data_IF_399419964091
#
_entry.id   IF_399419964091
#
_cell.length_a   1.000
_cell.length_b   1.000
_cell.length_c   1.000
_cell.angle_alpha   90.00
_cell.angle_beta   90.00
_cell.angle_gamma   90.00
#
_symmetry.space_group_name_H-M   'P 1'
#
loop_
_entity.id
_entity.type
_entity.pdbx_description
1 polymer ?
#
# COMPACT_ATOMS: atom_id res chain seq x y z
N UNK A 1 -39.85 6.42 34.05
CA UNK A 1 -40.11 6.82 32.89
C UNK A 1 -39.46 6.20 31.51
N UNK A 2 -40.58 5.64 30.84
CA UNK A 2 -39.57 4.15 30.36
C UNK A 2 -39.50 4.53 28.68
N UNK A 3 -38.28 4.70 28.54
CA UNK A 3 -38.06 5.45 26.80
C UNK A 3 -38.26 4.54 26.11
N UNK A 4 -39.22 5.28 25.25
CA UNK A 4 -39.92 4.19 24.12
C UNK A 4 -39.02 4.53 23.32
N UNK A 5 -38.17 3.61 22.65
CA UNK A 5 -36.97 3.90 21.14
C UNK A 5 -38.37 3.51 20.13
N UNK A 6 -38.17 4.51 19.49
CA UNK A 6 -38.87 4.70 18.21
C UNK A 6 -38.20 4.07 17.22
N UNK A 7 -37.51 3.23 16.47
CA UNK A 7 -37.01 2.47 15.48
C UNK A 7 -37.04 2.97 14.23
N UNK A 8 -36.26 2.70 13.41
CA UNK A 8 -36.68 2.97 12.20
C UNK A 8 -37.63 2.21 11.18
N UNK A 9 -38.18 0.96 11.60
CA UNK A 9 -38.83 0.12 11.14
C UNK A 9 -40.38 0.34 11.75
N UNK A 10 -40.89 1.37 12.65
CA UNK A 10 -41.97 1.97 13.29
C UNK A 10 -42.50 3.29 12.24
N UNK A 11 -41.64 3.39 11.51
CA UNK A 11 -41.83 4.86 10.40
C UNK A 11 -42.86 4.08 9.05
N UNK A 12 -43.95 5.03 8.49
CA UNK A 12 -44.73 4.58 7.66
C UNK A 12 -43.46 4.18 6.02
N UNK A 13 -43.85 3.81 4.95
CA UNK A 13 -43.19 3.21 4.16
C UNK A 13 -42.37 4.31 3.61
N UNK A 14 -43.25 5.21 3.17
CA UNK A 14 -42.85 6.59 2.59
C UNK A 14 -41.79 7.22 3.36
N UNK A 15 -41.96 7.34 4.26
CA UNK A 15 -40.82 8.04 5.32
C UNK A 15 -39.48 6.71 5.32
N UNK A 16 -39.39 5.67 5.36
CA UNK A 16 -38.22 5.14 5.48
C UNK A 16 -37.49 5.48 3.41
N UNK A 17 -37.93 5.25 2.70
CA UNK A 17 -37.81 5.73 1.75
C UNK A 17 -37.14 7.11 1.38
N UNK A 18 -38.19 7.90 1.75
CA UNK A 18 -37.60 9.15 1.88
C UNK A 18 -36.23 9.34 2.68
N UNK A 19 -35.72 8.57 3.71
CA UNK A 19 -34.70 8.56 4.22
C UNK A 19 -33.62 7.75 3.28
N UNK A 20 -34.09 6.90 3.04
CA UNK A 20 -32.75 5.86 2.43
C UNK A 20 -32.82 6.23 0.91
N UNK A 21 -33.36 7.27 0.50
CA UNK A 21 -32.90 8.19 -0.54
C UNK A 21 -31.63 9.10 -0.71
N UNK A 22 -31.37 9.28 0.81
CA UNK A 22 -29.90 10.26 0.93
C UNK A 22 -29.12 9.26 1.66
N UNK A 23 -29.22 8.15 1.78
CA UNK A 23 -27.63 7.07 2.20
C UNK A 23 -26.96 7.04 0.70
N UNK A 24 -25.85 7.11 0.92
CA UNK A 24 -24.62 6.96 0.11
C UNK A 24 -24.71 5.25 -0.55
N UNK A 25 -24.06 4.53 -1.38
CA UNK A 25 -24.04 3.27 -1.78
C UNK A 25 -23.52 2.34 -0.82
N UNK A 26 -22.64 2.32 0.32
CA UNK A 26 -21.91 1.67 1.06
C UNK A 26 -23.45 1.51 2.67
N UNK A 27 -23.48 3.13 2.57
CA UNK A 27 -24.77 2.86 3.77
C UNK A 27 -25.95 2.09 3.76
N UNK A 28 -26.17 2.41 2.30
CA UNK A 28 -28.04 2.14 1.55
C UNK A 28 -27.07 0.07 1.40
N UNK A 29 -25.89 -0.36 1.46
CA UNK A 29 -25.61 -1.72 1.32
C UNK A 29 -25.63 -2.31 3.00
N UNK A 30 -25.02 -1.65 4.09
CA UNK A 30 -25.19 -1.83 5.35
C UNK A 30 -26.52 -1.98 5.75
N UNK A 31 -27.37 -1.14 5.11
CA UNK A 31 -29.08 -1.23 5.69
C UNK A 31 -29.47 -2.01 4.90
N UNK A 32 -29.13 -2.77 3.60
CA UNK A 32 -29.73 -4.29 3.16
C UNK A 32 -29.27 -5.31 3.83
N UNK A 33 -28.13 -5.90 4.77
CA UNK A 33 -27.56 -6.71 5.39
C UNK A 33 -28.56 -6.25 6.77
N UNK A 34 -29.09 -5.17 7.39
CA UNK A 34 -30.03 -5.42 8.55
C UNK A 34 -30.69 -6.54 8.94
N UNK A 35 -31.86 -6.13 7.85
CA UNK A 35 -33.19 -7.23 8.05
C UNK A 35 -33.87 -7.29 6.41
N UNK A 36 -35.01 -8.46 6.63
CA UNK A 36 -35.37 -8.26 5.31
C UNK A 36 -36.36 -7.16 4.11
N UNK A 37 -37.05 -6.61 5.36
CA UNK A 37 -37.53 -5.32 4.92
C UNK A 37 -36.63 -4.70 4.35
N UNK A 38 -35.56 -3.80 5.20
CA UNK A 38 -34.59 -2.76 4.09
C UNK A 38 -34.34 -3.53 2.83
N UNK A 39 -33.86 -5.27 2.81
CA UNK A 39 -33.46 -5.84 2.08
C UNK A 39 -34.38 -5.79 0.45
N UNK A 40 -35.93 -5.53 0.96
CA UNK A 40 -37.02 -5.48 -0.51
C UNK A 40 -36.96 -4.27 -0.95
N UNK A 41 -37.03 -3.25 0.35
CA UNK A 41 -37.69 -1.45 -0.11
C UNK A 41 -36.77 -1.25 -0.62
N UNK A 42 -35.08 -1.01 -0.39
CA UNK A 42 -33.98 -0.11 -0.82
C UNK A 42 -33.30 -0.50 -2.05
N UNK A 43 -33.64 0.24 -3.17
CA UNK A 43 -33.16 0.17 -4.37
C UNK A 43 -31.91 0.37 -4.47
N UNK A 44 -30.86 -0.37 -4.95
CA UNK A 44 -29.71 -0.25 -4.85
C UNK A 44 -29.54 -0.40 -6.52
N UNK A 45 -28.91 0.27 -6.86
CA UNK A 45 -27.75 0.54 -8.38
C UNK A 45 -26.38 0.02 -7.87
N UNK A 46 -25.78 -1.17 -8.73
CA UNK A 46 -23.95 -1.54 -8.34
C UNK A 46 -23.61 -0.59 -8.64
N UNK A 47 -22.34 0.09 -8.34
CA UNK A 47 -21.26 0.75 -8.76
C UNK A 47 -20.84 0.21 -10.20
N UNK A 48 -21.41 1.32 -11.46
CA UNK A 48 -21.00 1.14 -12.73
C UNK A 48 -19.46 1.34 -12.98
N UNK A 49 -18.49 2.37 -12.56
CA UNK A 49 -17.34 3.67 -12.68
C UNK A 49 -16.76 2.91 -11.43
N UNK A 50 -15.35 2.97 -11.75
CA UNK A 50 -14.46 2.93 -10.98
C UNK A 50 -14.14 3.61 -9.93
N UNK A 51 -14.46 5.07 -9.94
CA UNK A 51 -14.27 5.70 -9.07
C UNK A 51 -15.57 5.65 -7.73
N UNK A 52 -16.56 5.01 -8.44
CA UNK A 52 -17.98 4.63 -7.55
C UNK A 52 -17.09 3.54 -6.75
N UNK A 53 -16.94 2.60 -7.08
CA UNK A 53 -16.21 1.11 -7.15
C UNK A 53 -15.23 1.64 -5.71
N UNK A 54 -14.47 2.39 -5.94
CA UNK A 54 -13.07 2.78 -5.08
C UNK A 54 -14.00 3.65 -4.09
N UNK A 55 -14.92 3.96 -4.50
CA UNK A 55 -15.21 4.96 -3.36
C UNK A 55 -15.97 4.07 -2.13
N UNK A 56 -16.62 2.95 -2.66
CA UNK A 56 -17.26 1.93 -1.54
C UNK A 56 -15.82 1.11 -0.99
N UNK A 57 -15.09 1.07 -1.64
CA UNK A 57 -14.13 -0.27 -0.67
C UNK A 57 -13.26 1.03 0.22
N UNK A 58 -13.41 2.30 -0.10
CA UNK A 58 -12.94 3.00 0.94
C UNK A 58 -13.73 3.07 2.54
N UNK A 59 -15.19 3.40 1.91
CA UNK A 59 -16.42 3.27 3.15
C UNK A 59 -15.92 2.26 3.98
N UNK A 60 -15.77 0.75 2.87
CA UNK A 60 -15.38 -0.14 3.58
C UNK A 60 -14.61 -1.02 4.78
N UNK A 61 -13.89 -0.10 3.86
CA UNK A 61 -12.01 -0.37 5.22
C UNK A 61 -12.43 -0.22 6.79
N UNK A 62 -13.35 0.83 6.51
CA UNK A 62 -13.52 1.48 8.02
C UNK A 62 -14.32 0.98 8.82
N UNK A 63 -14.71 0.21 8.37
CA UNK A 63 -16.15 -0.65 8.74
C UNK A 63 -14.99 -2.06 9.81
N UNK A 64 -15.79 -2.65 11.52
CA UNK A 64 -15.07 -3.57 11.80
C UNK A 64 -14.29 -4.42 11.63
N UNK A 65 -15.06 -5.00 10.72
CA UNK A 65 -15.07 -6.42 9.91
C UNK A 65 -13.54 -6.06 8.77
N UNK A 66 -13.61 -5.21 8.26
CA UNK A 66 -12.40 -4.99 7.55
C UNK A 66 -11.21 -4.12 8.34
N UNK A 67 -10.92 -3.93 8.97
CA UNK A 67 -9.81 -2.88 9.43
C UNK A 67 -8.20 -3.70 9.50
N UNK A 68 -7.96 -4.38 8.54
CA UNK A 68 -6.84 -5.40 8.92
C UNK A 68 -6.52 -5.56 7.06
N UNK A 69 -7.69 -4.87 6.07
CA UNK A 69 -7.91 -4.85 4.99
C UNK A 69 -7.77 -3.21 4.13
N UNK A 70 -7.20 -2.69 3.27
CA UNK A 70 -6.63 -1.33 2.92
C UNK A 70 -7.42 -1.81 1.29
N UNK A 71 -7.74 -0.73 0.83
CA UNK A 71 -8.25 -0.37 -0.71
C UNK A 71 -7.06 -0.21 -1.84
N UNK A 72 -7.18 -0.92 -2.86
CA UNK A 72 -6.34 -0.65 -3.83
C UNK A 72 -6.88 -0.13 -5.57
N UNK A 73 -6.53 1.14 -5.76
CA UNK A 73 -7.06 1.93 -6.55
C UNK A 73 -6.76 1.77 -8.06
N UNK A 74 -6.20 0.48 -8.60
CA UNK A 74 -5.68 0.09 -9.64
C UNK A 74 -6.69 -1.15 -10.02
N UNK A 75 -6.35 -2.23 -9.18
CA UNK A 75 -7.30 -3.55 -8.87
C UNK A 75 -8.60 -3.36 -8.56
N UNK A 76 -8.85 -2.40 -7.72
CA UNK A 76 -10.64 -1.72 -7.03
C UNK A 76 -10.83 -3.18 -6.33
N UNK A 77 -9.87 -3.71 -5.54
CA UNK A 77 -10.16 -4.92 -4.35
C UNK A 77 -9.63 -4.50 -3.01
N UNK A 78 -10.11 -4.79 -2.06
CA UNK A 78 -9.59 -4.89 -0.81
C UNK A 78 -8.17 -5.62 -0.39
N UNK A 79 -7.23 -5.44 -0.04
CA UNK A 79 -6.11 -6.49 0.46
C UNK A 79 -5.96 -6.10 1.53
N UNK A 80 -5.02 -7.09 1.83
CA UNK A 80 -4.63 -7.42 3.58
C UNK A 80 -3.22 -6.44 3.68
N UNK A 81 -2.55 -5.82 4.66
CA UNK A 81 -1.29 -4.64 5.32
C UNK A 81 -0.08 -5.38 4.51
N UNK A 82 -0.19 -6.91 4.55
CA UNK A 82 1.41 -7.16 3.77
C UNK A 82 1.13 -7.02 2.11
N UNK A 83 0.26 -6.68 1.27
CA UNK A 83 -0.28 -6.15 0.15
C UNK A 83 0.35 -5.13 -0.44
N UNK A 84 0.48 -4.12 0.71
CA UNK A 84 0.93 -3.16 0.47
C UNK A 84 2.60 -2.88 0.72
N UNK A 85 3.19 -1.63 0.29
CA UNK A 85 4.42 -1.08 0.49
C UNK A 85 4.06 -0.15 2.16
N UNK A 86 4.61 -0.03 3.36
CA UNK A 86 4.23 0.74 4.61
C UNK A 86 4.00 2.00 4.19
N UNK A 87 4.89 2.81 3.03
CA UNK A 87 4.56 3.82 2.56
C UNK A 87 3.17 4.68 2.19
N UNK A 88 2.52 3.14 1.04
CA UNK A 88 1.13 3.63 0.91
C UNK A 88 0.19 3.20 2.35
N UNK A 89 0.30 3.03 3.72
CA UNK A 89 -0.69 2.71 4.79
C UNK A 89 -0.19 3.93 5.94
N UNK A 90 0.91 4.09 5.20
CA UNK A 90 0.99 5.42 6.95
C UNK A 90 0.67 7.11 5.85
N UNK A 91 0.78 7.73 7.38
CA UNK A 91 0.82 9.41 6.41
C UNK A 91 -0.86 9.39 6.24
N UNK A 92 -0.84 10.77 4.44
CA UNK A 92 -1.78 10.94 3.83
C UNK A 92 -2.76 9.60 3.31
N UNK A 93 -1.96 8.83 3.15
CA UNK A 93 -2.40 7.62 2.72
C UNK A 93 -2.93 6.82 3.35
N UNK A 94 -2.92 6.83 5.17
CA UNK A 94 -3.79 5.82 5.92
C UNK A 94 -5.06 5.83 5.20
N UNK A 95 -5.64 5.19 6.40
CA UNK A 95 -6.68 4.40 6.41
C UNK A 95 -7.89 5.99 6.83
N UNK A 96 -8.74 6.61 5.93
CA UNK A 96 -9.83 7.75 6.20
C UNK A 96 -9.00 9.15 6.24
N UNK A 97 -7.74 9.12 5.61
CA UNK A 97 -7.11 10.17 4.82
C UNK A 97 -7.29 10.34 3.53
N UNK A 98 -7.33 11.86 3.02
CA UNK A 98 -7.58 12.48 2.07
C UNK A 98 -6.61 11.51 0.63
N UNK A 99 -5.94 11.16 1.01
CA UNK A 99 -4.82 10.49 -0.46
C UNK A 99 -5.16 8.87 0.04
N UNK A 100 -5.70 8.25 0.81
CA UNK A 100 -6.69 6.98 1.13
C UNK A 100 -6.58 6.38 -0.01
N UNK A 101 -7.43 6.90 -0.95
CA UNK A 101 -7.49 6.56 -2.88
C UNK A 101 -6.83 6.36 -3.68
N UNK A 102 -5.31 6.71 -3.45
CA UNK A 102 -4.30 6.88 -3.99
C UNK A 102 -3.31 5.61 -3.79
N UNK A 103 -4.06 4.73 -2.64
CA UNK A 103 -2.95 3.36 -2.50
C UNK A 103 -2.91 2.43 -3.57
N UNK A 104 -2.10 2.00 -3.86
CA UNK A 104 -1.99 0.28 -4.53
C UNK A 104 -1.30 -0.65 -4.30
N UNK A 105 -1.97 -1.81 -4.51
CA UNK A 105 -0.91 -3.00 -3.59
C UNK A 105 0.46 -3.13 -4.79
N UNK A 106 1.35 -4.17 -4.12
CA UNK A 106 2.36 -4.35 -4.43
C UNK A 106 2.38 -5.23 -5.99
N UNK A 107 1.06 -6.27 -6.21
CA UNK A 107 0.83 -6.60 -7.61
C UNK A 107 0.97 -5.93 -8.32
N UNK A 108 -0.30 -4.78 -8.26
CA UNK A 108 -0.42 -3.28 -9.26
C UNK A 108 1.08 -2.78 -9.00
N UNK A 109 1.53 -2.25 -8.64
CA UNK A 109 2.61 -1.62 -8.16
C UNK A 109 4.03 -1.92 -9.58
N UNK A 110 3.75 -3.58 -9.24
CA UNK A 110 4.80 -4.32 -10.01
C UNK A 110 4.43 -4.02 -11.28
N UNK A 111 3.04 -4.71 -11.73
CA UNK A 111 2.48 -5.01 -13.31
C UNK A 111 3.04 -3.68 -14.03
N UNK A 112 1.81 -2.61 -13.16
CA UNK A 112 2.51 -1.21 -13.64
C UNK A 112 3.94 -0.39 -13.83
N UNK A 113 4.84 -1.17 -13.18
CA UNK A 113 5.86 -0.43 -13.48
C UNK A 113 6.09 0.62 -12.38
N UNK A 114 5.59 1.08 -11.26
CA UNK A 114 5.40 1.97 -10.95
C UNK A 114 6.25 1.93 -9.36
N UNK A 115 6.99 0.74 -8.92
CA UNK A 115 8.37 0.48 -8.25
C UNK A 115 9.57 0.36 -9.44
N UNK A 116 10.54 1.10 -9.39
CA UNK A 116 11.43 0.34 -9.82
C UNK A 116 12.44 -0.38 -9.72
N UNK A 117 13.05 -1.48 -10.89
CA UNK A 117 14.08 -2.77 -10.61
C UNK A 117 15.36 -2.33 -9.02
N UNK A 118 15.46 -2.82 -8.04
CA UNK A 118 16.67 -2.47 -7.48
C UNK A 118 16.17 -1.44 -6.36
N UNK A 119 14.88 -1.42 -6.53
CA UNK A 119 14.30 -0.14 -5.04
C UNK A 119 14.00 -1.19 -4.22
N UNK A 120 14.33 -0.50 -2.97
CA UNK A 120 13.96 -1.03 -1.50
C UNK A 120 12.61 -0.68 -1.38
N UNK A 121 11.85 -1.67 -0.65
CA UNK A 121 10.40 -1.54 -0.32
C UNK A 121 9.98 -1.54 0.88
N UNK A 122 9.57 -1.18 1.96
CA UNK A 122 8.97 -1.47 2.99
C UNK A 122 7.91 -1.93 3.25
N UNK A 123 7.77 -3.27 3.65
CA UNK A 123 6.80 -4.11 3.74
C UNK A 123 6.60 -4.51 5.06
N UNK A 124 5.56 -4.30 5.93
CA UNK A 124 5.36 -4.75 7.68
C UNK A 124 6.66 -4.40 7.82
N UNK A 125 7.10 -3.16 8.08
CA UNK A 125 8.88 -3.42 8.58
C UNK A 125 9.59 -4.14 8.28
N UNK A 126 9.93 -4.80 7.17
CA UNK A 126 10.81 -5.28 6.43
C UNK A 126 11.44 -5.21 5.12
N UNK A 127 12.58 -4.65 4.72
CA UNK A 127 12.74 -4.57 3.43
C UNK A 127 12.74 -5.71 2.84
N UNK A 128 12.10 -5.18 1.31
CA UNK A 128 11.98 -6.28 0.16
C UNK A 128 12.51 -5.28 -1.12
N UNK A 129 13.43 -5.83 -1.81
CA UNK A 129 13.81 -5.68 -2.91
C UNK A 129 13.04 -6.53 -4.20
N UNK A 130 12.71 -5.06 -5.21
CA UNK A 130 11.92 -5.79 -6.43
C UNK A 130 13.49 -6.02 -7.52
N UNK A 131 13.04 -7.78 -7.92
CA UNK A 131 14.13 -8.29 -8.59
C UNK A 131 14.26 -7.80 -10.35
N UNK A 132 15.71 -7.10 -10.52
CA UNK A 132 15.33 -6.50 -12.07
C UNK A 132 15.42 -7.52 -12.93
N UNK A 133 15.53 -8.97 -12.43
CA UNK A 133 15.47 -9.99 -13.16
C UNK A 133 13.75 -10.92 -13.39
N UNK A 134 13.51 -11.22 -12.32
CA UNK A 134 12.18 -11.97 -12.45
C UNK A 134 10.67 -10.83 -12.11
N UNK A 135 11.31 -9.45 -11.66
CA UNK A 135 10.30 -9.05 -11.47
C UNK A 135 9.65 -8.93 -10.23
N UNK A 136 10.27 -10.05 -9.55
CA UNK A 136 9.31 -10.75 -8.71
C UNK A 136 9.72 -10.06 -6.80
N UNK A 137 9.61 -9.76 -6.00
CA UNK A 137 9.68 -9.84 -4.28
C UNK A 137 10.74 -10.39 -4.21
N UNK A 138 11.51 -10.13 -3.30
CA UNK A 138 13.05 -10.54 -2.70
C UNK A 138 13.64 -9.95 -1.49
N UNK A 139 13.14 -10.52 -0.97
CA UNK A 139 14.14 -9.35 0.70
C UNK A 139 15.67 -8.87 0.18
N UNK A 140 16.23 -9.64 0.26
CA UNK A 140 17.62 -9.72 -0.53
C UNK A 140 18.42 -10.84 -1.36
N UNK A 141 19.47 -10.79 -2.02
CA UNK A 141 20.58 -11.97 -2.09
C UNK A 141 20.37 -11.83 -3.79
N UNK A 142 20.35 -12.95 -4.15
CA UNK A 142 20.98 -13.66 -5.84
C UNK A 142 19.38 -13.98 -6.39
N UNK A 143 19.72 -13.75 -7.30
CA UNK A 143 19.21 -14.41 -9.06
C UNK A 143 19.83 -15.68 -9.49
N UNK A 144 19.20 -16.23 -9.59
CA UNK A 144 19.94 -17.92 -10.17
C UNK A 144 18.90 -17.66 -11.38
N UNK A 145 20.16 -17.64 -12.64
CA UNK A 145 19.38 -17.70 -14.51
C UNK A 145 19.18 -19.06 -14.76
N UNK A 146 20.13 -19.96 -14.50
CA UNK A 146 19.86 -21.26 -14.57
C UNK A 146 17.98 -21.94 -13.44
N UNK A 147 18.43 -21.24 -12.57
CA UNK A 147 17.05 -22.25 -11.61
C UNK A 147 15.37 -21.24 -11.71
N UNK A 148 16.09 -19.54 -12.04
CA UNK A 148 14.84 -18.16 -12.40
C UNK A 148 14.29 -18.08 -11.17
N UNK A 149 15.01 -18.04 -9.71
CA UNK A 149 14.95 -18.11 -8.84
C UNK A 149 15.66 -17.05 -8.02
N UNK A 150 14.98 -16.32 -7.69
CA UNK A 150 15.62 -15.10 -6.09
C UNK A 150 16.48 -16.22 -5.22
N UNK A 151 17.36 -15.58 -4.47
CA UNK A 151 17.73 -16.77 -3.05
C UNK A 151 18.14 -15.36 -1.84
N UNK A 152 17.19 -15.25 -0.69
CA UNK A 152 17.72 -14.57 -0.25
C UNK A 152 19.42 -14.53 0.57
N UNK A 153 20.26 -14.20 0.55
CA UNK A 153 21.78 -13.81 1.18
C UNK A 153 22.36 -14.54 2.32
N UNK A 154 21.33 -15.17 3.19
CA UNK A 154 21.59 -15.23 4.59
C UNK A 154 22.24 -17.19 4.50
N UNK A 155 22.26 -17.63 3.14
CA UNK A 155 22.65 -19.00 3.47
C UNK A 155 24.34 -18.86 3.94
N UNK A 156 24.71 -19.56 5.10
CA UNK A 156 26.21 -19.66 5.09
C UNK A 156 27.22 -19.92 3.83
N UNK A 157 26.81 -20.69 2.64
CA UNK A 157 28.06 -20.63 1.71
C UNK A 157 27.58 -19.35 1.13
N UNK A 158 27.81 -18.28 1.67
CA UNK A 158 28.29 -17.22 1.34
C UNK A 158 29.48 -16.71 0.33
N UNK A 159 30.26 -17.53 1.02
CA UNK A 159 31.77 -18.07 0.28
C UNK A 159 32.07 -18.21 -1.31
N UNK A 160 31.01 -18.91 -1.67
CA UNK A 160 31.69 -19.81 -3.16
C UNK A 160 30.72 -19.07 -3.94
N UNK A 161 29.98 -18.28 -3.76
CA UNK A 161 28.95 -17.48 -5.27
C UNK A 161 28.50 -18.23 -5.94
N UNK A 162 27.97 -19.63 -5.21
CA UNK A 162 26.99 -20.50 -6.39
C UNK A 162 25.88 -20.34 -5.55
N UNK A 163 24.30 -20.87 -6.17
CA UNK A 163 23.56 -21.26 -6.07
C UNK A 163 22.82 -22.16 -5.70
N UNK A 164 22.18 -22.08 -4.23
CA UNK A 164 21.84 -22.71 -3.31
C UNK A 164 21.61 -23.87 -3.72
N UNK A 165 20.20 -24.00 -4.70
CA UNK A 165 19.76 -24.92 -5.53
C UNK A 165 20.56 -25.99 -6.53
N UNK A 166 20.88 -24.92 -7.29
CA UNK A 166 21.81 -25.59 -8.67
C UNK A 166 23.25 -25.81 -8.60
N UNK A 167 23.86 -24.88 -7.49
CA UNK A 167 25.13 -25.21 -7.58
C UNK A 167 26.39 -24.30 -8.37
N UNK A 168 25.50 -23.83 -9.48
CA UNK A 168 26.12 -23.04 -10.38
C UNK A 168 26.81 -21.74 -10.04
N UNK A 169 27.74 -21.18 -10.31
CA UNK A 169 28.44 -19.84 -9.72
C UNK A 169 27.88 -18.94 -10.50
N UNK A 170 28.33 -19.35 -11.94
CA UNK A 170 28.29 -18.37 -13.29
C UNK A 170 27.11 -17.69 -13.65
N UNK A 171 26.02 -18.57 -12.72
CA UNK A 171 24.71 -18.02 -13.44
C UNK A 171 23.87 -17.20 -12.43
N UNK A 172 24.41 -17.05 -11.19
CA UNK A 172 24.46 -16.05 -10.62
C UNK A 172 24.50 -14.79 -10.19
N UNK A 173 23.45 -13.96 -10.35
CA UNK A 173 23.64 -12.31 -10.63
C UNK A 173 23.12 -11.81 -9.08
N UNK A 174 24.02 -10.99 -8.71
CA UNK A 174 23.77 -10.05 -7.18
C UNK A 174 22.60 -9.25 -7.55
N UNK A 175 21.67 -9.31 -6.67
CA UNK A 175 20.68 -8.23 -6.50
C UNK A 175 20.50 -7.57 -5.30
N UNK A 176 22.09 -7.06 -4.62
CA UNK A 176 22.51 -6.14 -3.80
C UNK A 176 22.15 -6.85 -2.21
N UNK A 177 22.67 -5.87 -1.44
CA UNK A 177 23.16 -6.01 -0.19
C UNK A 177 21.60 -5.32 0.70
N UNK A 178 21.23 -5.75 2.13
CA UNK A 178 20.60 -5.41 2.77
C UNK A 178 21.32 -3.36 2.92
N UNK A 179 20.95 -2.41 2.96
CA UNK A 179 21.06 -1.03 3.46
C UNK A 179 21.47 -1.44 4.93
N UNK A 180 23.08 -1.28 5.76
CA UNK A 180 23.53 -1.73 7.09
C UNK A 180 24.50 -1.99 6.85
N UNK A 181 24.53 -3.08 5.76
CA UNK A 181 26.02 -3.77 5.70
C UNK A 181 27.14 -2.52 4.74
N UNK A 182 27.18 -1.63 5.13
CA UNK A 182 27.93 -0.55 4.38
C UNK A 182 29.38 -1.11 5.31
N UNK A 183 30.34 -1.20 4.61
CA UNK A 183 31.96 -1.35 4.70
C UNK A 183 31.70 0.16 5.23
N UNK A 184 32.51 0.67 6.51
CA UNK A 184 33.29 2.00 6.78
C UNK A 184 34.13 2.72 5.55
N UNK A 185 34.61 1.82 4.90
CA UNK A 185 35.38 1.85 3.66
C UNK A 185 34.38 2.70 2.64
N UNK A 186 33.20 2.76 2.23
CA UNK A 186 32.69 2.91 1.15
C UNK A 186 31.91 4.70 1.72
N UNK A 187 31.69 4.73 2.96
CA UNK A 187 31.31 5.82 3.18
C UNK A 187 32.17 7.07 3.37
N UNK A 188 33.02 6.35 3.62
CA UNK A 188 34.93 7.46 3.28
C UNK A 188 35.25 8.13 2.42
N UNK A 189 34.72 6.54 1.23
CA UNK A 189 34.85 7.07 -0.55
C UNK A 189 33.74 7.83 -0.72
N UNK A 190 32.56 8.02 -0.54
CA UNK A 190 31.38 8.81 -0.67
C UNK A 190 31.47 10.52 0.35
N UNK A 191 32.13 10.07 1.50
CA UNK A 191 32.78 11.69 2.41
C UNK A 191 34.00 12.29 1.15
N UNK A 192 35.00 11.31 0.50
CA UNK A 192 35.68 12.64 -0.04
C UNK A 192 35.39 12.65 -1.51
N UNK A 193 34.10 12.01 -2.26
CA UNK A 193 33.22 12.77 -3.25
C UNK A 193 32.40 13.75 -3.02
N UNK A 194 32.31 14.21 -1.93
CA UNK A 194 31.42 15.76 -1.73
C UNK A 194 32.51 16.57 -1.33
N UNK A 195 33.71 16.21 -1.06
CA UNK A 195 34.61 17.49 -0.68
C UNK A 195 35.17 18.26 -1.94
N UNK A 196 34.63 17.12 -3.16
CA UNK A 196 35.62 17.90 -4.43
C UNK A 196 34.78 18.29 -5.53
N UNK A 197 33.30 18.52 -5.76
CA UNK A 197 32.45 19.64 -6.36
C UNK A 197 31.55 20.81 -5.65
N UNK A 198 32.43 21.38 -5.18
CA UNK A 198 32.48 22.86 -5.47
C UNK A 198 33.07 23.45 -6.80
N UNK A 199 32.22 23.79 -7.87
CA UNK A 199 32.24 25.32 -8.72
C UNK A 199 30.70 24.81 -9.81
N UNK A 200 30.57 25.40 -9.82
CA UNK A 200 29.02 25.54 -10.71
C UNK A 200 28.01 24.76 -10.42
N UNK A 201 26.75 25.86 -9.82
CA UNK A 201 25.18 25.89 -10.87
C UNK A 201 24.33 25.40 -10.49
N UNK A 202 23.84 25.52 -9.60
CA UNK A 202 22.15 25.86 -9.47
C UNK A 202 21.03 25.03 -9.65
N UNK A 203 20.39 24.31 -9.15
CA UNK A 203 18.73 24.31 -8.72
C UNK A 203 18.79 23.36 -7.75
N UNK A 204 18.05 23.31 -6.36
CA UNK A 204 16.78 24.48 -5.97
C UNK A 204 16.49 23.80 -4.57
N UNK A 205 16.60 24.63 -3.38
CA UNK A 205 16.16 23.61 -1.83
C UNK A 205 15.01 23.16 -2.12
N UNK A 206 14.41 22.20 -1.41
CA UNK A 206 13.19 21.96 -0.21
C UNK A 206 12.90 22.75 0.87
N UNK A 207 12.24 23.46 0.98
CA UNK A 207 11.64 23.71 2.07
C UNK A 207 10.04 23.89 1.72
N UNK A 208 8.60 23.99 3.29
CA UNK A 208 7.73 23.27 3.28
C UNK A 208 7.90 22.17 4.15
N UNK A 209 8.51 21.89 5.09
CA UNK A 209 7.92 20.95 6.19
C UNK A 209 8.33 21.98 7.18
N UNK A 210 7.00 21.96 8.49
CA UNK A 210 7.16 22.42 9.28
C UNK A 210 6.78 23.94 9.89
N UNK A 211 5.35 24.24 9.33
CA UNK A 211 5.18 25.72 9.67
C UNK A 211 3.06 26.01 9.76
N UNK A 212 2.95 24.81 9.97
CA UNK A 212 1.42 24.55 9.97
C UNK A 212 1.04 23.92 11.37
N UNK A 213 1.87 23.85 12.03
CA UNK A 213 1.28 23.66 13.64
C UNK A 213 1.51 24.69 14.42
N UNK A 214 2.48 26.25 14.07
CA UNK A 214 1.71 27.26 14.36
C UNK A 214 0.63 28.11 14.72
N UNK A 215 -0.46 28.36 13.66
CA UNK A 215 -1.72 29.23 13.60
C UNK A 215 -2.53 29.08 13.73
N UNK A 216 -2.88 27.56 14.64
CA UNK A 216 -4.49 27.11 15.46
C UNK A 216 -5.47 28.10 15.29
N UNK A 217 -5.80 27.84 13.29
CA UNK A 217 -7.22 28.33 12.92
C UNK A 217 -7.73 26.95 12.50
N UNK A 218 -9.18 26.84 13.11
CA UNK A 218 -10.12 25.91 12.56
C UNK A 218 -10.74 26.47 11.56
#
# INVERSE_FOLDING_TARGET
MGSITTTLLDLPTELQLYIIQFLDYPSSVALLQTNRRFRTIVPIEPPTTGEQKLSYLLAMELWPKYTHLFSCNICLKLRARNAFADKQLRARRGKGHIESGRRFCLDCGCCHRMYQPGHFLMVGGQEEVLCAICRERCRYGRYCTYCRMCEPLFSPDELEGRCARCRHKDLVKDLGKPPGEFQIEDMLMAMKMSEFEDINGFIGSPEWFEEDIAHGNF
#
